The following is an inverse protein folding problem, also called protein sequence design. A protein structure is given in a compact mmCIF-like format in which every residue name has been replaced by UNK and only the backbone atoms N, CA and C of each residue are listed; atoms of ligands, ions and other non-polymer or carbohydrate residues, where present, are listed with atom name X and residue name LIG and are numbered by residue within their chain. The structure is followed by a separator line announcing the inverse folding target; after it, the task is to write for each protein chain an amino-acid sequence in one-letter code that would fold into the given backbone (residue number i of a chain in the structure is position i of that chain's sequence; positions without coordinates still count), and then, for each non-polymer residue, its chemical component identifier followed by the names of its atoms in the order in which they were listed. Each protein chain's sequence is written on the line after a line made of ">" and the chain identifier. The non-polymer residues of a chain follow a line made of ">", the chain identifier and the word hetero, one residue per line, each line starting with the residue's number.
data_IF_340271061178
#
_entry.id   IF_340271061178
#
_cell.length_a   1.000
_cell.length_b   1.000
_cell.length_c   1.000
_cell.angle_alpha   90.00
_cell.angle_beta   90.00
_cell.angle_gamma   90.00
#
_symmetry.space_group_name_H-M   'P 1'
#
loop_
_entity.id
_entity.type
_entity.pdbx_description
1 polymer ?
#
# COMPACT_ATOMS: atom_id res chain seq x y z
N UNK A 1 11.98 -9.01 -11.78
CA UNK A 1 11.10 -7.53 -11.31
C UNK A 1 10.14 -7.64 -11.41
N UNK A 2 9.37 -7.26 -10.03
CA UNK A 2 8.02 -7.53 -8.99
C UNK A 2 8.02 -7.18 -7.68
N UNK A 3 8.80 -6.24 -7.13
CA UNK A 3 9.73 -6.23 -6.01
C UNK A 3 7.78 -5.42 -5.30
N UNK A 4 7.89 -6.52 -4.41
CA UNK A 4 6.80 -6.31 -3.58
C UNK A 4 6.93 -5.52 -1.84
N UNK A 5 6.21 -4.40 -1.67
CA UNK A 5 6.91 -3.70 -0.43
C UNK A 5 5.57 -3.97 0.75
N UNK A 6 5.85 -4.57 1.73
CA UNK A 6 4.88 -4.21 2.59
C UNK A 6 5.08 -3.06 3.88
N UNK A 7 3.98 -2.39 3.90
CA UNK A 7 3.68 -1.16 4.83
C UNK A 7 3.18 -1.44 6.20
N UNK A 8 3.82 -1.06 7.58
CA UNK A 8 2.63 -1.16 8.59
C UNK A 8 2.76 0.38 9.07
N UNK A 9 1.39 0.44 9.14
CA UNK A 9 0.99 2.19 9.80
C UNK A 9 0.08 1.85 11.03
N UNK A 10 0.32 2.93 12.04
CA UNK A 10 -1.12 2.69 13.49
C UNK A 10 -1.61 4.08 13.20
N UNK A 11 -1.03 4.70 12.03
CA UNK A 11 -1.68 6.20 11.81
C UNK A 11 -3.54 5.86 11.36
N UNK A 12 -4.56 6.31 11.37
CA UNK A 12 -5.55 5.94 10.30
C UNK A 12 -5.99 6.26 9.21
N UNK A 13 -4.93 7.52 8.61
CA UNK A 13 -4.94 8.21 7.76
C UNK A 13 -4.02 7.18 6.72
N UNK A 14 -3.53 6.56 6.86
CA UNK A 14 -3.00 5.90 6.03
C UNK A 14 -4.09 4.58 5.36
N UNK A 15 -5.06 4.32 5.66
CA UNK A 15 -5.70 3.93 4.93
C UNK A 15 -6.12 4.58 3.92
N UNK A 16 -6.58 5.72 3.59
CA UNK A 16 -7.02 6.64 2.38
C UNK A 16 -5.93 6.54 1.44
N UNK A 17 -4.15 7.25 2.52
CA UNK A 17 -3.27 7.70 1.61
C UNK A 17 -2.69 6.65 0.83
N UNK A 18 -2.89 5.42 0.97
CA UNK A 18 -1.78 4.47 0.43
C UNK A 18 -2.71 4.04 -0.81
N UNK A 19 -4.06 3.55 -0.92
CA UNK A 19 -4.65 3.82 -1.88
C UNK A 19 -4.68 4.64 -3.13
N UNK A 20 -4.79 5.93 -2.57
CA UNK A 20 -4.08 7.44 -3.07
C UNK A 20 -3.02 7.41 -3.83
N UNK A 21 -1.97 7.02 -2.93
CA UNK A 21 -0.53 7.03 -3.62
C UNK A 21 -0.79 6.14 -4.64
N UNK A 22 -1.08 4.66 -4.53
CA UNK A 22 -1.00 3.73 -5.45
C UNK A 22 -1.46 3.95 -6.96
N UNK A 23 -3.00 4.68 -6.94
CA UNK A 23 -3.61 5.15 -8.18
C UNK A 23 -2.76 6.14 -8.84
N UNK A 24 -1.93 7.30 -7.78
CA UNK A 24 -1.73 8.39 -8.51
C UNK A 24 -0.31 7.74 -9.00
N UNK A 25 0.64 7.03 -8.27
CA UNK A 25 1.67 6.80 -8.61
C UNK A 25 1.63 5.38 -9.84
N UNK A 26 0.69 5.10 -10.19
CA UNK A 26 0.19 3.88 -11.07
C UNK A 26 1.07 2.30 -10.23
N UNK A 27 1.34 2.35 -9.51
CA UNK A 27 1.73 1.18 -8.37
C UNK A 27 0.01 0.50 -8.02
N UNK A 28 0.48 -0.99 -7.62
CA UNK A 28 -0.51 -1.73 -7.74
C UNK A 28 -0.71 -1.94 -5.81
N UNK A 29 -2.01 -1.75 -5.29
CA UNK A 29 -2.09 -2.34 -4.16
C UNK A 29 -3.32 -3.32 -4.03
N UNK A 30 -1.96 -4.64 -3.56
CA UNK A 30 -2.56 -5.92 -3.80
C UNK A 30 -3.28 -6.18 -2.66
N UNK A 31 -3.16 -6.08 -1.19
CA UNK A 31 -3.89 -5.79 -0.16
C UNK A 31 -3.30 -5.21 0.74
N UNK A 32 -4.63 -5.17 1.14
CA UNK A 32 -4.84 -3.46 2.38
C UNK A 32 -5.90 -4.85 3.55
N UNK A 33 -5.40 -4.84 4.75
CA UNK A 33 -5.96 -5.41 5.93
C UNK A 33 -5.52 -4.81 7.59
N UNK A 34 -6.34 -4.58 8.36
CA UNK A 34 -5.87 -4.19 9.81
C UNK A 34 -5.69 -6.01 10.62
N UNK A 35 -4.33 -5.92 11.48
CA UNK A 35 -3.84 -6.01 12.11
C UNK A 35 -3.67 -6.05 13.51
N UNK A 36 -4.58 -6.43 14.28
CA UNK A 36 -4.59 -5.38 15.97
C UNK A 36 -3.90 -4.43 16.06
N UNK A 37 -4.78 -3.08 14.88
CA UNK A 37 -4.99 -2.16 14.95
C UNK A 37 -3.75 -1.86 14.71
N UNK A 38 -2.95 -2.22 13.52
CA UNK A 38 -1.94 -1.74 12.85
C UNK A 38 -2.46 -2.56 11.42
N UNK A 39 -2.73 -1.25 10.72
CA UNK A 39 -2.89 -0.91 8.84
C UNK A 39 -1.89 -1.58 8.27
N UNK A 40 -2.05 -2.90 7.59
CA UNK A 40 -1.28 -3.38 6.49
C UNK A 40 -1.01 -2.97 5.25
N UNK A 41 -0.58 -3.23 4.11
CA UNK A 41 -0.52 -2.79 3.20
C UNK A 41 0.49 -3.19 2.43
N UNK A 42 0.10 -4.12 1.08
CA UNK A 42 0.98 -4.83 0.24
C UNK A 42 0.91 -4.16 -0.89
N UNK A 43 1.86 -3.46 -1.34
CA UNK A 43 2.17 -2.63 -2.81
C UNK A 43 3.37 -3.13 -3.54
N UNK A 44 2.59 -3.44 -4.98
CA UNK A 44 3.82 -4.10 -5.66
C UNK A 44 3.85 -2.82 -6.83
N UNK A 45 5.93 -2.76 -7.03
CA UNK A 45 6.05 -1.96 -7.59
C UNK A 45 5.54 -2.63 -9.40
N UNK A 46 4.36 -1.86 -10.21
CA UNK A 46 4.54 -1.89 -11.42
C UNK A 46 5.84 -0.82 -11.62
N UNK A 47 6.68 -1.12 -13.20
CA UNK A 47 7.56 -0.29 -13.59
C UNK A 47 6.63 0.65 -14.63
N UNK A 48 6.05 1.60 -13.64
CA UNK A 48 5.85 2.68 -14.28
C UNK A 48 6.88 3.61 -14.96
N UNK A 49 6.81 3.50 -16.13
CA UNK A 49 7.60 4.20 -16.84
C UNK A 49 8.67 5.27 -16.53
#
# INVERSE_FOLDING_TARGET
>A
YGESLKILATDPAAAIDFPHYCAESGNELVSQHEEAGVLVFIIRKTHAK
#
